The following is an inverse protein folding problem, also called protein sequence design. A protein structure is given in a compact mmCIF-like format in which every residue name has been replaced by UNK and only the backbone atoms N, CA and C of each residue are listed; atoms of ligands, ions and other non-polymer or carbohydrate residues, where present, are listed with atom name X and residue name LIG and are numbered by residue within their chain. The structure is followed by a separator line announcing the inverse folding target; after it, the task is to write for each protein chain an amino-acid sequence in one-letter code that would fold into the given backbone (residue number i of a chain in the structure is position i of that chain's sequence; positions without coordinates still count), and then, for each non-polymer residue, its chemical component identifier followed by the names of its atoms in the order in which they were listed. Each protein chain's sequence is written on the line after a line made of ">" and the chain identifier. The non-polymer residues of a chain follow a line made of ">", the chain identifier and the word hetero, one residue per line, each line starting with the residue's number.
data_IF_823314370827
#
_entry.id   IF_823314370827
#
_cell.length_a   1.000
_cell.length_b   1.000
_cell.length_c   1.000
_cell.angle_alpha   90.00
_cell.angle_beta   90.00
_cell.angle_gamma   90.00
#
_symmetry.space_group_name_H-M   'P 1'
#
loop_
_entity.id
_entity.type
_entity.pdbx_description
1 polymer ?
#
# COMPACT_ATOMS: atom_id res chain seq x y z
N UNK A 1 -11.18 6.75 -6.56
CA UNK A 1 -10.18 6.42 -8.08
C UNK A 1 -9.30 5.75 -6.88
N UNK A 2 -8.18 6.16 -6.50
CA UNK A 2 -7.14 5.44 -6.03
C UNK A 2 -7.52 4.44 -4.91
N UNK A 3 -8.49 4.58 -3.84
CA UNK A 3 -8.76 3.87 -2.87
C UNK A 3 -9.11 2.19 -3.44
N UNK A 4 -9.62 2.17 -4.65
CA UNK A 4 -9.56 1.16 -5.36
C UNK A 4 -8.71 -0.10 -5.28
N UNK A 5 -7.17 0.50 -5.50
CA UNK A 5 -6.34 -0.39 -5.35
C UNK A 5 -5.56 -0.89 -4.35
N UNK A 6 -6.24 -0.98 -2.88
CA UNK A 6 -6.13 -1.76 -1.95
C UNK A 6 -7.61 -2.45 -1.58
N UNK A 7 -8.42 -2.30 -2.46
CA UNK A 7 -9.85 -3.02 -1.70
C UNK A 7 -9.55 -4.49 -2.47
N UNK A 8 -10.90 -5.12 -2.69
CA UNK A 8 -11.01 -6.29 -3.71
C UNK A 8 -10.64 -6.47 -4.90
N UNK A 9 -10.22 -7.09 -5.71
CA UNK A 9 -9.88 -6.50 -7.21
C UNK A 9 -8.97 -5.48 -7.72
N UNK A 10 -8.27 -5.33 -6.76
CA UNK A 10 -6.96 -4.13 -6.59
C UNK A 10 -5.59 -5.24 -6.54
N UNK A 11 -4.53 -4.14 -6.85
CA UNK A 11 -3.37 -4.45 -7.25
C UNK A 11 -2.66 -4.29 -5.99
N UNK A 12 -3.44 -3.96 -5.23
CA UNK A 12 -2.44 -3.95 -3.80
C UNK A 12 -3.12 -3.78 -2.65
N UNK A 13 -4.23 -4.78 -2.62
CA UNK A 13 -5.19 -5.10 -1.40
C UNK A 13 -3.95 -5.76 -0.19
N UNK A 14 -2.53 -6.27 -0.39
CA UNK A 14 -1.83 -6.67 1.07
C UNK A 14 -1.40 -5.41 1.60
N UNK A 15 -2.08 -4.01 1.09
CA UNK A 15 -1.63 -3.00 1.67
C UNK A 15 -2.78 -2.63 2.90
N UNK A 16 -3.82 -3.46 2.54
CA UNK A 16 -5.26 -2.77 3.15
C UNK A 16 -4.82 -2.56 4.67
N UNK A 17 -5.75 -1.66 5.52
CA UNK A 17 -5.38 -1.45 6.98
C UNK A 17 -6.74 -1.46 7.25
N UNK A 18 -6.96 -2.44 8.69
CA UNK A 18 -8.14 -2.09 9.51
C UNK A 18 -9.08 -1.25 9.78
N UNK A 19 -9.94 -0.80 9.36
CA UNK A 19 -10.42 0.46 10.22
C UNK A 19 -10.23 1.64 9.20
N UNK A 20 -9.58 1.39 8.03
CA UNK A 20 -8.90 2.73 7.55
C UNK A 20 -8.86 2.79 5.90
N UNK A 21 -9.54 3.59 5.29
CA UNK A 21 -9.49 3.91 4.14
C UNK A 21 -7.94 4.33 3.23
N UNK A 22 -7.92 3.84 2.37
CA UNK A 22 -6.10 3.97 2.12
C UNK A 22 -6.14 4.84 0.39
N UNK A 23 -5.66 5.45 -0.15
CA UNK A 23 -5.21 6.07 -1.16
C UNK A 23 -4.03 5.75 -1.67
N UNK A 24 -3.72 4.57 -2.45
CA UNK A 24 -2.30 4.35 -2.82
C UNK A 24 -2.61 3.75 -3.94
N UNK A 25 -1.12 3.74 -4.90
CA UNK A 25 -0.72 2.76 -5.92
C UNK A 25 0.49 2.16 -5.89
N UNK A 26 0.39 0.86 -6.77
CA UNK A 26 1.70 0.32 -6.18
C UNK A 26 2.15 -0.01 -7.81
N UNK A 27 3.44 -0.03 -8.03
CA UNK A 27 4.20 0.14 -9.08
C UNK A 27 5.63 -1.22 -9.39
N UNK A 28 5.85 -1.36 -10.26
CA UNK A 28 7.64 -2.43 -10.21
C UNK A 28 7.34 -1.86 -11.47
N UNK A 29 9.40 -1.60 -11.32
CA UNK A 29 9.99 -1.06 -12.82
C UNK A 29 10.95 -2.07 -12.90
N UNK A 30 11.11 -1.85 -14.49
CA UNK A 30 12.37 -2.40 -14.92
C UNK A 30 13.80 -2.18 -14.50
N UNK A 31 14.41 -2.46 -13.89
CA UNK A 31 16.06 -1.79 -13.98
C UNK A 31 17.13 -1.40 -14.78
N UNK A 32 17.28 -0.08 -15.12
CA UNK A 32 18.45 0.10 -16.11
C UNK A 32 19.98 -0.63 -15.51
N UNK A 33 20.62 -1.39 -16.30
CA UNK A 33 21.81 -1.71 -15.78
C UNK A 33 22.87 -0.38 -16.55
N UNK A 34 24.06 -1.02 -16.26
CA UNK A 34 25.14 -0.19 -16.38
C UNK A 34 25.45 0.25 -18.21
N UNK A 35 24.96 -0.68 -19.03
CA UNK A 35 24.84 -0.08 -20.91
C UNK A 35 23.40 0.35 -20.69
N UNK A 36 22.87 0.92 -19.82
CA UNK A 36 21.72 1.69 -19.90
C UNK A 36 20.63 0.56 -20.70
N UNK A 37 20.47 -0.57 -20.96
CA UNK A 37 19.71 -1.60 -20.72
C UNK A 37 18.70 -1.92 -20.12
N UNK A 38 17.69 -2.28 -20.20
CA UNK A 38 16.55 -3.41 -18.61
C UNK A 38 17.54 -4.37 -18.81
N UNK A 39 17.97 -4.54 -17.48
CA UNK A 39 17.99 -5.60 -17.11
C UNK A 39 16.88 -6.73 -16.14
N UNK A 40 17.18 -8.33 -15.96
CA UNK A 40 15.84 -8.63 -15.22
C UNK A 40 15.99 -8.51 -13.67
N UNK A 41 15.73 -7.29 -13.47
CA UNK A 41 15.97 -6.73 -11.63
C UNK A 41 14.93 -5.50 -11.81
N UNK A 42 14.05 -5.46 -10.92
CA UNK A 42 13.17 -4.65 -10.55
C UNK A 42 12.76 -3.75 -9.34
N UNK A 43 12.51 -2.68 -9.62
CA UNK A 43 12.21 -1.75 -7.94
C UNK A 43 10.81 -1.95 -7.41
N UNK A 44 10.45 -2.82 -7.02
CA UNK A 44 9.32 -2.47 -6.31
C UNK A 44 8.90 -1.67 -5.30
N UNK A 45 7.69 -1.02 -5.93
CA UNK A 45 7.01 0.53 -4.45
C UNK A 45 5.69 0.42 -4.41
N UNK A 46 5.35 1.20 -3.37
CA UNK A 46 4.37 1.04 -2.91
C UNK A 46 4.33 2.55 -2.77
N UNK A 47 3.50 3.96 -3.16
CA UNK A 47 3.10 4.88 -2.63
C UNK A 47 1.73 5.42 -2.18
N UNK A 48 1.79 5.76 -1.38
CA UNK A 48 0.11 6.72 -1.06
C UNK A 48 -0.18 7.34 -0.01
N UNK A 49 -1.07 7.62 0.80
CA UNK A 49 -1.97 9.02 1.64
C UNK A 49 -2.70 8.21 2.27
N UNK A 50 -3.00 8.11 3.93
CA UNK A 50 -3.86 7.93 4.52
C UNK A 50 -3.99 8.80 5.60
N UNK A 51 -5.33 8.77 6.41
CA UNK A 51 -6.89 8.55 6.13
C UNK A 51 -7.18 8.98 4.91
N UNK A 52 -7.98 7.73 4.06
CA UNK A 52 -8.17 8.38 2.45
C UNK A 52 -9.51 9.60 2.25
N UNK A 53 -10.19 9.44 3.72
CA UNK A 53 -11.39 10.98 4.06
C UNK A 53 -10.62 12.33 4.12
N UNK A 54 -9.43 12.05 4.83
CA UNK A 54 -8.87 13.15 5.19
C UNK A 54 -7.19 12.91 5.26
N UNK A 55 -6.80 13.10 3.98
CA UNK A 55 -5.23 12.68 4.40
C UNK A 55 -4.57 13.62 5.04
N UNK A 56 -3.38 13.01 6.07
CA UNK A 56 -2.58 13.34 6.86
C UNK A 56 -1.41 13.27 7.16
N UNK A 57 -1.24 11.96 6.08
CA UNK A 57 0.53 11.32 5.84
C UNK A 57 0.25 10.59 4.62
N UNK A 58 1.75 11.47 3.82
CA UNK A 58 2.00 10.69 2.76
C UNK A 58 3.53 9.59 2.93
N UNK A 59 3.35 8.50 2.44
CA UNK A 59 4.48 7.60 2.97
C UNK A 59 4.53 6.91 1.12
N UNK A 60 5.78 6.58 1.06
CA UNK A 60 6.46 5.73 -0.13
C UNK A 60 7.64 4.61 0.20
N UNK A 61 7.40 2.99 0.36
CA UNK A 61 7.98 2.20 0.33
C UNK A 61 8.49 1.91 -1.67
N UNK A 62 9.90 1.23 -1.46
CA UNK A 62 11.02 1.20 -2.61
C UNK A 62 11.51 0.63 -2.00
N UNK A 63 11.38 -0.72 -2.34
CA UNK A 63 12.25 -1.98 -2.46
C UNK A 63 12.96 -2.33 -4.31
N UNK A 64 14.45 -1.97 -3.85
CA UNK A 64 15.35 -2.30 -4.82
C UNK A 64 16.02 -4.04 -5.22
N UNK A 65 15.79 -4.10 -6.15
CA UNK A 65 16.41 -5.81 -6.44
C UNK A 65 15.53 -6.82 -5.62
N UNK A 66 14.31 -7.14 -5.38
CA UNK A 66 13.99 -8.07 -4.69
C UNK A 66 14.23 -9.49 -5.44
N UNK A 67 14.55 -10.49 -4.86
CA UNK A 67 15.46 -11.95 -5.06
C UNK A 67 14.43 -13.02 -4.60
N UNK A 68 13.87 -12.40 -3.70
CA UNK A 68 13.49 -13.48 -2.94
C UNK A 68 12.31 -14.57 -4.02
N UNK A 69 11.63 -14.55 -4.99
CA UNK A 69 11.21 -15.00 -5.70
C UNK A 69 9.79 -14.03 -6.38
N UNK A 70 8.93 -13.41 -5.10
CA UNK A 70 8.16 -12.18 -5.74
C UNK A 70 8.78 -11.02 -5.98
N UNK A 71 8.53 -9.96 -6.97
CA UNK A 71 9.14 -8.89 -7.29
C UNK A 71 7.82 -7.64 -7.61
N UNK A 72 6.59 -7.96 -7.99
CA UNK A 72 5.79 -6.82 -7.50
C UNK A 72 5.12 -6.21 -6.95
N UNK A 73 5.32 -4.41 -6.81
CA UNK A 73 5.09 -3.59 -5.69
C UNK A 73 3.94 -4.33 -4.55
N UNK A 74 2.66 -4.94 -5.53
CA UNK A 74 1.62 -5.39 -4.65
C UNK A 74 1.72 -6.35 -4.02
N UNK A 75 3.17 -7.67 -4.11
CA UNK A 75 3.10 -8.34 -3.24
C UNK A 75 4.16 -7.84 -2.17
N UNK A 76 5.09 -7.10 -2.92
CA UNK A 76 6.87 -6.82 -1.80
C UNK A 76 6.58 -5.92 -1.05
N UNK A 77 6.15 -4.84 -1.89
CA UNK A 77 6.09 -3.32 -0.56
C UNK A 77 4.50 -2.61 -0.31
N UNK A 78 3.85 -3.19 -0.55
CA UNK A 78 2.20 -2.81 -0.61
C UNK A 78 2.40 -3.82 1.28
N UNK A 79 2.73 -4.85 1.40
CA UNK A 79 2.30 -5.40 2.64
C UNK A 79 3.45 -4.92 3.79
N UNK A 80 4.34 -4.21 3.63
CA UNK A 80 5.39 -2.92 4.08
C UNK A 80 4.93 -1.95 4.07
N UNK A 81 3.96 -1.17 3.32
CA UNK A 81 3.50 -0.42 3.50
C UNK A 81 2.37 -0.27 4.88
N UNK A 82 1.72 -0.86 4.64
CA UNK A 82 0.57 -1.38 5.19
C UNK A 82 0.55 -1.36 6.64
N UNK A 83 2.23 -1.89 6.87
CA UNK A 83 2.23 -2.05 8.24
C UNK A 83 3.14 -0.83 8.92
N UNK A 84 3.72 0.01 8.20
CA UNK A 84 3.94 1.28 8.80
C UNK A 84 2.75 1.98 8.64
N UNK A 85 2.32 2.21 7.74
CA UNK A 85 1.26 3.29 7.86
C UNK A 85 0.20 2.87 8.55
N UNK A 86 -0.22 1.71 9.36
CA UNK A 86 -0.79 1.08 10.16
C UNK A 86 -0.63 1.68 11.21
N UNK A 87 1.20 0.96 11.48
CA UNK A 87 1.36 1.81 12.88
C UNK A 87 1.74 3.46 13.06
N UNK A 88 2.20 3.75 12.22
CA UNK A 88 1.51 5.52 11.95
C UNK A 88 0.31 6.05 12.51
N UNK A 89 -0.60 5.69 11.79
CA UNK A 89 -2.25 5.96 12.14
C UNK A 89 -2.48 5.46 13.68
N UNK A 90 -1.85 4.63 14.25
CA UNK A 90 -1.73 3.96 15.53
C UNK A 90 -1.27 5.09 16.82
N UNK A 91 0.16 5.19 16.62
CA UNK A 91 0.91 6.10 17.15
C UNK A 91 -0.34 7.01 17.40
N UNK A 92 -0.46 7.78 16.29
CA UNK A 92 -0.74 9.11 16.18
C UNK A 92 -2.36 9.57 16.37
N UNK A 93 -2.65 8.52 17.13
CA UNK A 93 -4.24 8.36 17.59
C UNK A 93 -5.06 8.62 16.43
N UNK A 94 -4.99 8.51 15.20
CA UNK A 94 -5.76 9.24 14.13
C UNK A 94 -7.65 8.51 14.44
N UNK A 95 -8.70 9.39 13.84
CA UNK A 95 -9.88 8.18 13.85
C UNK A 95 -9.70 7.30 12.74
N UNK A 96 -9.97 6.04 12.81
CA UNK A 96 -10.53 5.22 12.25
C UNK A 96 -11.58 5.83 11.04
N UNK A 97 -11.28 5.57 9.71
CA UNK A 97 -12.70 6.34 8.19
C UNK A 97 -13.51 5.01 7.57
N UNK A 98 -12.78 4.09 7.93
CA UNK A 98 -13.90 2.48 7.40
C UNK A 98 -14.29 1.61 8.50
N UNK A 99 -15.24 2.20 10.06
CA UNK A 99 -15.67 1.31 11.07
C UNK A 99 -17.23 1.11 10.29
N UNK A 100 -16.82 -0.91 10.09
CA UNK A 100 -18.18 -0.85 9.56
C UNK A 100 -19.15 -0.77 10.82
N UNK A 101 -20.13 0.37 10.28
CA UNK A 101 -21.33 0.64 11.39
C UNK A 101 -21.80 -0.53 11.77
N UNK A 102 -21.74 -0.91 13.25
CA UNK A 102 -22.47 -2.22 13.37
C UNK A 102 -23.38 -1.94 12.73
N UNK A 103 -24.03 -3.59 12.29
CA UNK A 103 -24.99 -4.12 11.61
C UNK A 103 -25.88 -3.93 12.93
N UNK A 104 -27.09 -3.33 12.76
CA UNK A 104 -28.21 -2.81 13.71
C UNK A 104 -29.02 -4.33 13.65
N UNK A 105 -28.51 -4.96 14.81
CA UNK A 105 -29.35 -6.06 15.16
C UNK A 105 -30.20 -5.74 15.74
N UNK A 106 -31.28 -5.63 14.76
CA UNK A 106 -33.02 -5.91 15.16
C UNK A 106 -33.31 -7.04 15.87
N UNK A 107 -32.46 -6.99 17.18
CA UNK A 107 -33.64 -8.24 17.88
C UNK A 107 -35.13 -7.67 18.02
#
# INVERSE_FOLDING_TARGET
>A
MMESVALPGGGGVKAAIKGYRIAIKTGTAKKVGPDGRYINKYIAYTAGVAPASQPRFALVVVINDPQAGKYYGGAVSAPVFGAIMGGVLRTMNIEPDALATAKKMNL
#
